data_IF_479860850574
#
_entry.id   IF_479860850574
#
_cell.length_a   1.000
_cell.length_b   1.000
_cell.length_c   1.000
_cell.angle_alpha   90.00
_cell.angle_beta   90.00
_cell.angle_gamma   90.00
#
_symmetry.space_group_name_H-M   'P 1'
#
loop_
_entity.id
_entity.type
_entity.pdbx_description
1 polymer ?
#
# COMPACT_ATOMS: atom_id res chain seq x y z
N UNK A 1 24.70 4.91 -2.24
CA UNK A 1 24.48 5.42 -1.14
C UNK A 1 25.07 6.92 -0.50
N UNK A 2 24.61 7.06 0.17
CA UNK A 2 25.91 8.33 1.12
C UNK A 2 26.11 7.15 2.22
N UNK A 3 27.75 7.08 2.37
CA UNK A 3 27.90 6.43 3.37
C UNK A 3 28.10 7.57 4.86
N UNK A 4 27.33 7.37 5.72
CA UNK A 4 26.90 7.69 6.65
C UNK A 4 27.12 7.32 8.43
N UNK A 5 27.73 6.83 8.93
CA UNK A 5 27.56 6.23 10.51
C UNK A 5 26.49 5.89 10.66
N UNK A 6 26.34 4.64 11.64
CA UNK A 6 24.94 4.52 11.91
C UNK A 6 24.33 5.39 13.31
N UNK A 7 25.44 5.74 13.62
CA UNK A 7 25.23 6.99 14.57
C UNK A 7 24.04 7.98 13.85
N UNK A 8 24.39 8.80 12.97
CA UNK A 8 24.12 9.73 12.07
C UNK A 8 22.15 9.10 11.99
N UNK A 9 21.78 7.82 11.54
CA UNK A 9 20.54 7.30 11.20
C UNK A 9 19.40 7.38 12.34
N UNK A 10 20.27 7.40 13.87
CA UNK A 10 19.54 7.46 14.95
C UNK A 10 19.35 8.45 15.52
N UNK A 11 19.87 9.53 14.91
CA UNK A 11 19.64 10.99 14.96
C UNK A 11 18.14 11.62 13.89
N UNK A 12 17.92 10.51 12.67
CA UNK A 12 17.02 11.03 11.62
C UNK A 12 15.29 10.60 11.94
N UNK A 13 14.69 11.68 11.96
CA UNK A 13 12.89 11.85 11.80
C UNK A 13 12.74 11.47 10.53
N UNK A 14 12.35 10.40 10.20
CA UNK A 14 11.50 9.43 8.99
C UNK A 14 9.39 10.07 9.10
N UNK A 15 9.96 10.84 7.99
CA UNK A 15 8.15 10.94 7.96
C UNK A 15 7.60 10.88 6.11
N UNK A 16 6.62 10.10 6.36
CA UNK A 16 5.93 10.52 4.96
C UNK A 16 4.58 10.39 5.05
N UNK A 17 3.54 9.82 3.67
CA UNK A 17 1.96 10.02 3.82
C UNK A 17 2.04 8.22 3.38
N UNK A 18 1.11 7.93 4.22
CA UNK A 18 0.42 6.58 3.92
C UNK A 18 -0.65 6.61 3.91
N UNK A 19 -1.61 6.32 2.71
CA UNK A 19 -3.42 6.23 2.58
C UNK A 19 -3.52 4.37 2.97
N UNK A 20 -4.33 4.84 3.23
CA UNK A 20 -5.49 3.62 3.86
C UNK A 20 -6.66 3.45 3.47
N UNK A 21 -6.72 2.42 2.74
CA UNK A 21 -7.96 1.95 2.08
C UNK A 21 -8.80 1.04 2.85
N UNK A 22 -10.34 1.78 3.07
CA UNK A 22 -11.56 0.97 4.26
C UNK A 22 -12.43 0.05 3.27
N UNK A 23 -12.12 0.46 2.12
CA UNK A 23 -12.51 -0.54 1.03
C UNK A 23 -11.33 -1.23 -0.52
N UNK A 24 -11.28 -2.34 -0.49
CA UNK A 24 -10.46 -2.75 -1.33
C UNK A 24 -8.84 -2.65 -0.76
N UNK A 25 -8.01 -3.47 -1.63
CA UNK A 25 -6.77 -3.26 -1.67
C UNK A 25 -6.28 -2.50 -3.06
N UNK A 26 -5.27 -1.96 -3.09
CA UNK A 26 -4.33 -1.31 -4.34
C UNK A 26 -3.15 -2.48 -4.89
N UNK A 27 -3.75 -3.82 -4.34
CA UNK A 27 -2.72 -5.33 -4.28
C UNK A 27 -3.26 -5.83 -5.54
N UNK A 28 -2.72 -6.28 -6.65
CA UNK A 28 -3.28 -6.97 -8.09
C UNK A 28 -3.99 -8.06 -7.40
N UNK A 29 -5.28 -7.99 -7.82
CA UNK A 29 -6.45 -9.40 -7.48
C UNK A 29 -5.71 -10.40 -7.93
N UNK A 30 -5.65 -12.09 -7.65
CA UNK A 30 -5.31 -12.74 -8.28
C UNK A 30 -6.54 -13.57 -8.33
N UNK A 31 -6.64 -13.94 -9.77
CA UNK A 31 -7.54 -14.93 -10.55
C UNK A 31 -7.45 -16.24 -11.09
N UNK A 32 -8.49 -16.95 -10.71
CA UNK A 32 -8.39 -18.57 -11.18
C UNK A 32 -9.07 -18.50 -12.56
N UNK A 33 -8.61 -19.04 -13.47
CA UNK A 33 -9.17 -19.62 -14.80
C UNK A 33 -8.83 -20.62 -15.94
N UNK A 34 -9.43 -21.48 -16.52
CA UNK A 34 -8.70 -22.21 -17.71
C UNK A 34 -8.65 -21.51 -18.46
N UNK A 35 -7.08 -21.98 -19.33
CA UNK A 35 -6.64 -21.44 -20.78
C UNK A 35 -7.60 -21.36 -21.64
N UNK A 36 -7.60 -20.25 -22.06
CA UNK A 36 -8.59 -20.14 -23.21
C UNK A 36 -9.66 -19.39 -23.27
N UNK A 37 -10.22 -19.76 -21.27
CA UNK A 37 -11.61 -19.27 -21.53
C UNK A 37 -11.61 -17.97 -21.12
N UNK A 38 -12.89 -17.33 -22.00
CA UNK A 38 -13.09 -15.29 -22.18
C UNK A 38 -13.34 -15.42 -20.43
N UNK A 39 -13.22 -13.61 -20.21
CA UNK A 39 -13.61 -13.32 -19.01
C UNK A 39 -14.91 -13.37 -18.21
N UNK A 40 -14.87 -14.33 -17.42
CA UNK A 40 -16.22 -14.49 -16.75
C UNK A 40 -16.64 -13.59 -15.65
N UNK A 41 -17.57 -12.44 -15.61
CA UNK A 41 -17.86 -11.84 -14.89
C UNK A 41 -18.18 -12.76 -13.29
N UNK A 42 -18.21 -13.69 -13.24
CA UNK A 42 -18.25 -14.42 -11.41
C UNK A 42 -17.03 -14.56 -11.26
N UNK A 43 -15.69 -14.34 -11.84
CA UNK A 43 -14.86 -14.40 -11.78
C UNK A 43 -13.78 -12.61 -11.38
N UNK A 44 -14.74 -12.02 -11.45
CA UNK A 44 -14.64 -10.47 -11.12
C UNK A 44 -14.52 -10.05 -9.89
N UNK A 45 -14.24 -9.34 -9.09
CA UNK A 45 -14.23 -8.35 -8.30
C UNK A 45 -14.69 -7.15 -8.38
N UNK A 46 -15.46 -6.92 -7.76
CA UNK A 46 -16.28 -5.42 -7.84
C UNK A 46 -15.73 -4.82 -7.63
N UNK A 47 -15.34 -3.50 -8.08
CA UNK A 47 -14.60 -2.57 -7.48
C UNK A 47 -15.48 -1.02 -7.17
N UNK A 48 -14.98 -0.89 -6.13
CA UNK A 48 -15.87 0.82 -5.55
C UNK A 48 -15.43 1.75 -6.96
N UNK A 49 -16.69 2.37 -7.14
CA UNK A 49 -16.38 3.33 -8.03
C UNK A 49 -15.97 4.74 -6.88
N UNK A 50 -15.02 5.79 -7.37
CA UNK A 50 -14.46 6.99 -6.41
C UNK A 50 -14.28 6.91 -5.04
N UNK A 51 -13.15 6.22 -5.84
CA UNK A 51 -11.82 5.67 -4.63
C UNK A 51 -12.25 5.46 -3.07
N UNK A 52 -13.08 4.19 -3.00
CA UNK A 52 -13.47 3.48 -1.35
C UNK A 52 -12.48 4.10 -0.54
N UNK A 53 -13.63 5.05 0.38
CA UNK A 53 -13.68 5.66 1.53
C UNK A 53 -11.95 5.50 1.92
N UNK A 54 -11.12 5.62 2.43
CA UNK A 54 -10.02 5.92 2.64
C UNK A 54 -9.02 7.11 3.35
N UNK A 55 -8.53 6.62 4.65
CA UNK A 55 -7.71 8.02 5.36
C UNK A 55 -6.20 7.67 4.90
N UNK A 56 -5.96 9.31 4.30
CA UNK A 56 -4.30 9.78 4.35
C UNK A 56 -3.85 9.58 5.80
N UNK A 57 -2.97 9.44 6.38
CA UNK A 57 -2.15 9.59 7.48
C UNK A 57 -0.73 9.81 6.98
N UNK A 58 -0.49 10.88 7.36
CA UNK A 58 1.37 11.74 7.71
C UNK A 58 1.51 11.08 8.91
N UNK A 59 2.40 10.65 9.19
CA UNK A 59 3.27 9.92 10.21
C UNK A 59 5.35 9.96 10.35
N UNK A 60 5.60 9.98 11.19
CA UNK A 60 6.90 10.33 11.43
C UNK A 60 7.25 9.28 12.90
N UNK A 61 8.54 8.47 12.14
CA UNK A 61 9.33 7.42 12.97
C UNK A 61 10.50 7.67 12.56
N UNK A 62 11.15 7.76 14.32
CA UNK A 62 13.02 7.67 14.37
C UNK A 62 13.12 6.14 14.89
N UNK A 63 14.51 5.99 14.82
CA UNK A 63 15.45 4.57 15.23
C UNK A 63 14.69 4.00 17.07
N UNK A 64 14.48 5.55 17.95
CA UNK A 64 13.70 5.02 19.25
C UNK A 64 12.21 4.54 19.09
N UNK A 65 11.91 4.89 17.94
CA UNK A 65 10.38 4.13 17.89
C UNK A 65 9.41 5.54 17.05
N UNK A 66 8.27 5.22 17.13
CA UNK A 66 7.13 6.32 16.45
C UNK A 66 6.86 7.43 18.01
#
# INVERSE_FOLDING_TARGET
>A
MLNKPETYWNTVLFADESKFNIFGSDRRIMVWRRKNEELNPKNLVGTVKYGGLGVFVWDCISASGL
#
